data_IF_671187262383
#
_entry.id   IF_671187262383
#
_cell.length_a   1.000
_cell.length_b   1.000
_cell.length_c   1.000
_cell.angle_alpha   90.00
_cell.angle_beta   90.00
_cell.angle_gamma   90.00
#
_symmetry.space_group_name_H-M   'P 1'
#
loop_
_entity.id
_entity.type
_entity.pdbx_description
1 polymer ?
#
# COMPACT_ATOMS: atom_id res chain seq x y z
N UNK A 1 23.02 6.87 13.46
CA UNK A 1 23.62 6.71 11.69
C UNK A 1 24.24 5.44 11.61
N UNK A 2 25.27 4.92 12.67
CA UNK A 2 26.04 3.58 12.10
C UNK A 2 25.14 2.33 11.64
N UNK A 3 23.44 2.23 12.12
CA UNK A 3 22.92 1.38 12.07
C UNK A 3 21.73 1.56 10.16
N UNK A 4 22.02 2.83 10.08
CA UNK A 4 21.05 3.18 8.51
C UNK A 4 22.27 2.66 7.32
N UNK A 5 23.63 3.25 7.56
CA UNK A 5 24.65 2.92 6.87
C UNK A 5 24.90 1.70 6.68
N UNK A 6 24.83 0.65 7.44
CA UNK A 6 25.27 -0.62 7.43
C UNK A 6 24.03 -1.46 6.71
N UNK A 7 23.04 -0.83 7.12
CA UNK A 7 21.33 -1.28 6.61
C UNK A 7 21.07 -1.44 4.79
N UNK A 8 21.46 -0.08 4.77
CA UNK A 8 22.14 0.62 3.45
C UNK A 8 22.78 -0.55 2.64
N UNK A 9 24.26 -0.87 3.01
CA UNK A 9 25.32 -1.26 2.54
C UNK A 9 24.91 -2.81 2.51
N UNK A 10 24.64 -3.05 3.28
CA UNK A 10 23.84 -4.48 3.02
C UNK A 10 22.62 -5.32 2.23
N UNK A 11 21.66 -4.06 2.34
CA UNK A 11 20.31 -4.08 1.36
C UNK A 11 19.83 -3.39 -0.18
N UNK A 12 21.43 -2.44 -0.41
CA UNK A 12 21.26 -1.76 -1.82
C UNK A 12 21.44 -2.84 -2.48
N UNK A 13 20.68 -3.19 -3.81
CA UNK A 13 20.68 -3.41 -5.15
C UNK A 13 20.68 -2.75 -5.99
N UNK A 14 21.38 -2.64 -7.54
CA UNK A 14 21.35 -2.10 -8.44
C UNK A 14 20.21 -3.05 -9.55
N UNK A 15 18.62 -2.67 -9.78
CA UNK A 15 17.97 -3.01 -11.12
C UNK A 15 19.22 -2.93 -12.17
N UNK A 16 18.16 -4.20 -13.37
CA UNK A 16 18.66 -4.15 -14.77
C UNK A 16 18.80 -2.81 -15.40
N UNK A 17 17.90 -1.78 -14.99
CA UNK A 17 18.00 -0.69 -15.34
C UNK A 17 18.54 0.41 -14.66
N UNK A 18 19.36 0.01 -13.76
CA UNK A 18 20.68 0.73 -13.43
C UNK A 18 20.36 1.44 -12.18
N UNK A 19 18.94 1.38 -12.09
CA UNK A 19 17.86 2.15 -10.74
C UNK A 19 18.49 1.37 -9.01
N UNK A 20 18.37 2.44 -8.26
CA UNK A 20 19.14 1.84 -6.72
C UNK A 20 17.48 1.50 -6.50
N UNK A 21 17.71 0.17 -5.86
CA UNK A 21 16.69 -0.44 -5.09
C UNK A 21 16.95 -0.66 -3.90
N UNK A 22 16.92 0.10 -2.51
CA UNK A 22 16.94 0.15 -1.14
C UNK A 22 15.54 -0.12 -0.19
N UNK A 23 16.45 -0.92 0.38
CA UNK A 23 14.87 -1.70 1.36
C UNK A 23 14.77 -0.70 2.62
N UNK A 24 13.80 -0.70 2.85
CA UNK A 24 13.81 0.44 4.35
C UNK A 24 13.65 -0.37 5.28
N UNK A 25 14.14 0.07 6.46
CA UNK A 25 14.61 -0.13 7.86
C UNK A 25 13.58 -0.60 8.60
N UNK A 26 13.29 -1.56 8.77
CA UNK A 26 12.07 -2.01 10.08
C UNK A 26 12.59 -2.60 11.22
N UNK A 27 11.88 -1.53 12.32
CA UNK A 27 12.48 -2.18 13.63
C UNK A 27 11.16 -3.11 14.15
N UNK A 28 11.52 -4.21 14.54
CA UNK A 28 10.68 -5.63 14.18
C UNK A 28 10.07 -5.42 15.56
N UNK A 29 10.66 -4.63 16.74
CA UNK A 29 9.95 -4.20 18.07
C UNK A 29 8.82 -3.81 17.66
N UNK A 30 8.98 -2.86 17.07
CA UNK A 30 7.86 -1.81 16.50
C UNK A 30 6.94 -2.62 15.87
N UNK A 31 6.94 -3.19 15.01
CA UNK A 31 6.12 -3.83 14.10
C UNK A 31 5.34 -4.77 15.02
N UNK A 32 5.54 -5.34 15.25
CA UNK A 32 5.71 -6.60 16.78
C UNK A 32 3.99 -5.49 17.86
N UNK A 33 4.19 -4.42 17.89
CA UNK A 33 3.25 -3.12 18.22
C UNK A 33 1.98 -2.72 17.65
N UNK A 34 2.33 -3.33 16.08
CA UNK A 34 1.23 -2.62 15.38
C UNK A 34 -0.27 -3.31 15.61
N UNK A 35 0.04 -4.67 16.60
CA UNK A 35 -1.40 -5.44 16.78
C UNK A 35 -2.34 -5.52 15.46
N UNK A 36 -3.75 -5.88 15.91
CA UNK A 36 -4.48 -6.23 14.94
C UNK A 36 -5.17 -5.00 13.89
N UNK A 37 -4.32 -5.01 12.91
CA UNK A 37 -5.09 -3.46 11.94
C UNK A 37 -6.17 -4.00 10.85
N UNK A 38 -6.44 -5.30 10.69
CA UNK A 38 -7.22 -5.46 9.46
C UNK A 38 -8.85 -5.17 10.17
N UNK A 39 -9.26 -5.51 11.44
CA UNK A 39 -10.47 -4.92 11.39
C UNK A 39 -10.95 -3.51 11.53
N UNK A 40 -9.95 -2.67 11.67
CA UNK A 40 -9.70 -1.02 11.41
C UNK A 40 -9.91 -0.69 10.15
N UNK A 41 -9.02 -1.43 8.74
CA UNK A 41 -9.01 -1.18 7.52
C UNK A 41 -10.06 -1.89 6.75
N UNK A 42 -11.06 -2.99 7.50
CA UNK A 42 -12.02 -3.12 6.69
C UNK A 42 -13.22 -2.61 7.10
N UNK A 43 -13.52 -1.73 8.87
CA UNK A 43 -14.45 -0.68 8.92
C UNK A 43 -14.14 0.56 8.11
N UNK A 44 -13.29 0.70 7.58
CA UNK A 44 -12.83 2.23 6.97
C UNK A 44 -13.23 1.56 5.35
N UNK A 45 -13.11 0.87 4.67
CA UNK A 45 -13.20 0.12 3.59
C UNK A 45 -15.09 0.01 3.36
N UNK A 46 -15.66 -0.48 4.13
CA UNK A 46 -16.69 -0.59 3.85
C UNK A 46 -17.61 0.31 4.24
N UNK A 47 -16.71 1.69 4.89
CA UNK A 47 -17.56 3.53 4.70
C UNK A 47 -17.33 3.98 3.50
N UNK A 48 -16.24 3.36 3.16
CA UNK A 48 -15.36 3.60 1.72
C UNK A 48 -16.42 3.50 0.72
N UNK A 49 -17.04 2.02 0.51
CA UNK A 49 -17.80 1.32 -0.32
C UNK A 49 -18.95 1.69 -0.41
N UNK A 50 -19.97 2.24 0.86
CA UNK A 50 -20.99 2.74 0.98
C UNK A 50 -20.86 4.22 0.26
N UNK A 51 -20.00 4.74 0.14
CA UNK A 51 -19.50 6.89 -0.31
C UNK A 51 -19.90 6.28 -1.73
N UNK A 52 -18.94 4.93 -2.53
CA UNK A 52 -18.52 4.88 -3.51
C UNK A 52 -20.08 4.48 -4.20
N UNK A 53 -21.00 3.75 -3.95
CA UNK A 53 -22.20 3.47 -4.24
C UNK A 53 -23.33 4.50 -4.65
N UNK A 54 -23.03 5.22 -3.19
CA UNK A 54 -23.73 6.40 -3.77
C UNK A 54 -23.48 7.32 -4.61
N UNK A 55 -22.34 7.48 -5.08
CA UNK A 55 -21.64 8.47 -5.59
C UNK A 55 -20.94 7.90 -6.98
N UNK A 56 -21.67 7.35 -8.09
CA UNK A 56 -20.88 6.68 -9.23
C UNK A 56 -19.90 7.80 -9.97
N UNK A 57 -20.27 8.58 -10.28
CA UNK A 57 -18.67 9.34 -10.40
C UNK A 57 -17.26 9.11 -9.77
N UNK A 58 -17.73 9.37 -8.24
CA UNK A 58 -16.44 9.13 -7.78
C UNK A 58 -16.00 7.46 -7.50
N UNK A 59 -17.26 6.78 -8.01
CA UNK A 59 -16.83 5.31 -8.01
C UNK A 59 -16.25 5.05 -9.30
N UNK A 60 -16.79 5.35 -10.46
CA UNK A 60 -15.97 5.49 -11.75
C UNK A 60 -14.49 6.20 -11.70
N UNK A 61 -14.28 7.02 -10.90
CA UNK A 61 -12.84 7.68 -10.91
C UNK A 61 -11.83 6.43 -9.91
N UNK A 62 -12.25 6.13 -8.78
CA UNK A 62 -11.87 5.24 -8.27
C UNK A 62 -11.22 4.50 -8.54
N UNK A 63 -12.55 3.69 -9.47
CA UNK A 63 -12.13 2.36 -10.23
C UNK A 63 -11.20 2.59 -10.87
N UNK A 64 -11.21 3.95 -11.87
CA UNK A 64 -10.00 3.85 -13.00
C UNK A 64 -8.65 3.55 -12.10
N UNK A 65 -8.78 4.70 -11.31
CA UNK A 65 -7.27 5.06 -10.30
C UNK A 65 -6.64 3.26 -10.31
N UNK A 66 -7.52 3.12 -9.29
CA UNK A 66 -7.26 1.34 -8.83
C UNK A 66 -6.69 0.70 -9.47
N UNK A 67 -7.31 0.87 -10.83
CA UNK A 67 -6.90 -0.02 -12.05
C UNK A 67 -5.50 0.32 -12.46
N UNK A 68 -5.23 1.16 -13.22
CA UNK A 68 -3.81 2.09 -13.60
C UNK A 68 -2.74 1.55 -12.26
N UNK A 69 -3.52 1.75 -11.14
CA UNK A 69 -2.04 1.45 -10.36
C UNK A 69 -1.64 -0.07 -9.73
N UNK A 70 -2.63 -0.81 -10.35
CA UNK A 70 -2.38 -2.04 -10.59
C UNK A 70 -1.41 -2.63 -11.85
N UNK A 71 -1.86 -1.98 -13.12
CA UNK A 71 -1.78 -1.57 -14.48
C UNK A 71 -0.03 -1.38 -14.64
N UNK A 72 0.44 -0.81 -13.42
CA UNK A 72 1.82 0.28 -13.00
C UNK A 72 2.21 -0.93 -12.07
N UNK A 73 2.14 -2.06 -11.60
CA UNK A 73 2.52 -3.10 -10.99
C UNK A 73 2.89 -2.24 -9.46
N UNK A 74 1.82 -1.24 -9.22
CA UNK A 74 1.96 -0.76 -8.17
C UNK A 74 1.27 -1.42 -6.89
N UNK A 75 0.73 -2.70 -7.31
CA UNK A 75 -0.25 -3.03 -6.45
C UNK A 75 -0.55 -4.60 -7.11
N UNK A 76 -0.62 -5.91 -6.65
CA UNK A 76 -1.31 -6.57 -7.13
C UNK A 76 -2.27 -7.46 -5.54
N UNK A 77 -3.30 -8.85 -6.78
CA UNK A 77 -3.90 -9.45 -5.86
C UNK A 77 -3.32 -10.02 -5.18
N UNK A 78 -3.77 -9.91 -3.36
CA UNK A 78 -2.62 -11.00 -2.16
C UNK A 78 -3.21 -12.38 -2.22
N UNK A 79 -2.46 -13.55 -3.18
CA UNK A 79 -2.82 -14.77 -2.92
C UNK A 79 -3.42 -15.26 -1.86
N UNK A 80 -3.91 -16.48 -1.83
CA UNK A 80 -4.24 -17.02 -0.48
C UNK A 80 -3.66 -17.28 0.32
N UNK A 81 -1.96 -18.08 -0.52
CA UNK A 81 -0.79 -18.84 0.25
C UNK A 81 -0.31 -17.18 0.72
N UNK A 82 -0.09 -16.51 0.27
CA UNK A 82 0.34 -15.20 0.58
C UNK A 82 -0.16 -14.86 2.40
N UNK A 83 -1.61 -14.46 1.91
CA UNK A 83 -2.39 -14.45 3.34
C UNK A 83 -2.05 -15.24 4.39
N UNK A 84 -2.05 -16.63 4.31
CA UNK A 84 -1.13 -17.65 5.30
C UNK A 84 0.06 -17.72 5.39
N UNK A 85 1.03 -16.98 5.03
CA UNK A 85 2.33 -16.89 4.92
C UNK A 85 2.68 -16.20 6.46
N UNK A 86 2.99 -17.83 7.33
CA UNK A 86 3.14 -17.52 8.54
C UNK A 86 4.73 -16.51 9.03
N UNK A 87 5.26 -16.40 7.37
CA UNK A 87 6.98 -15.94 7.71
C UNK A 87 6.91 -14.39 8.25
N UNK A 88 5.74 -13.63 8.56
CA UNK A 88 5.46 -12.23 8.37
C UNK A 88 4.00 -11.75 8.95
N UNK A 89 3.91 -11.05 9.81
CA UNK A 89 2.73 -10.55 10.04
C UNK A 89 2.49 -9.78 9.26
N UNK A 90 0.95 -9.95 8.64
CA UNK A 90 0.02 -8.94 7.66
C UNK A 90 -0.46 -7.52 8.53
N UNK A 91 -0.01 -6.82 7.82
CA UNK A 91 -0.30 -5.51 8.35
C UNK A 91 -1.60 -4.65 6.86
N UNK A 92 -2.63 -4.01 7.41
CA UNK A 92 -3.83 -3.27 6.77
C UNK A 92 -3.61 -2.05 6.57
N UNK A 93 -3.70 -1.26 5.70
CA UNK A 93 -3.52 -0.16 5.81
C UNK A 93 -5.08 0.09 5.32
N UNK A 94 -5.61 1.17 5.81
CA UNK A 94 -6.64 2.01 5.28
C UNK A 94 -6.77 2.41 4.01
N UNK A 95 -7.25 2.41 3.38
CA UNK A 95 -7.13 3.57 2.07
C UNK A 95 -8.70 4.54 1.92
N UNK A 96 -8.33 5.09 1.33
CA UNK A 96 -8.78 6.43 1.39
C UNK A 96 -8.78 7.27 0.53
N UNK A 97 -9.83 7.30 -0.41
CA UNK A 97 -9.63 8.05 -1.53
C UNK A 97 -9.58 9.81 -1.19
N UNK A 98 -9.06 10.32 -1.92
CA UNK A 98 -8.32 12.20 -1.51
C UNK A 98 -8.66 12.30 -3.11
N UNK A 99 -9.96 13.27 -2.61
CA UNK A 99 -10.55 13.97 -4.09
C UNK A 99 -9.51 15.77 -4.10
N UNK A 100 -8.82 16.17 -5.03
CA UNK A 100 -8.33 16.84 -5.45
C UNK A 100 -8.93 17.66 -6.77
N UNK A 101 -9.93 18.51 -6.58
CA UNK A 101 -10.67 18.77 -8.03
C UNK A 101 -9.58 19.87 -8.71
N UNK A 102 -8.46 20.22 -8.48
CA UNK A 102 -7.61 21.48 -8.76
C UNK A 102 -6.79 20.42 -9.26
N UNK A 103 -6.15 19.34 -9.20
CA UNK A 103 -5.40 18.50 -10.12
C UNK A 103 -5.79 18.02 -11.31
N UNK A 104 -4.54 18.24 -12.15
CA UNK A 104 -4.69 18.73 -13.82
C UNK A 104 -4.33 17.10 -14.57
N UNK A 105 -3.47 16.24 -13.47
CA UNK A 105 -2.94 14.79 -13.69
C UNK A 105 -4.21 14.03 -13.19
N UNK A 106 -4.38 13.59 -12.27
CA UNK A 106 -5.74 13.34 -11.86
C UNK A 106 -5.99 13.42 -10.41
N UNK A 107 -7.89 13.71 -11.09
CA UNK A 107 -8.91 14.34 -9.58
C UNK A 107 -8.53 13.41 -8.55
N UNK A 108 -8.64 12.65 -8.65
CA UNK A 108 -8.31 11.55 -7.39
C UNK A 108 -6.53 11.10 -7.48
#
# INVERSE_FOLDING_TARGET
>A
EKFCVTHYANTFKRNEEGRFVVTLPIKNDQLNKLGQSRNIALRRFLTLDRKLTRQPTLMEQYSQFMKEYEDLGHMKLVSEDEEVSVRMPNFYLPHHAIIKESSVTTKL
#
